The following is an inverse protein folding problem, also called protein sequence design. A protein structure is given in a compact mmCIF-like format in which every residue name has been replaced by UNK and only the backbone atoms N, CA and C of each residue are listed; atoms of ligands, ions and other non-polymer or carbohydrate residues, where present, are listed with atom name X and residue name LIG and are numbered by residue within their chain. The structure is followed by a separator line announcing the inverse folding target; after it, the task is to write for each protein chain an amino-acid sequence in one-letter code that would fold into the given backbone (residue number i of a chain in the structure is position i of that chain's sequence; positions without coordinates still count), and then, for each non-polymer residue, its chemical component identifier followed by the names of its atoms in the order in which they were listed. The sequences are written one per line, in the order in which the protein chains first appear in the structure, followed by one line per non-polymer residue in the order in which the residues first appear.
data_IF_610082093683
#
_entry.id   IF_610082093683
#
_cell.length_a   1.000
_cell.length_b   1.000
_cell.length_c   1.000
_cell.angle_alpha   90.00
_cell.angle_beta   90.00
_cell.angle_gamma   90.00
#
_symmetry.space_group_name_H-M   'P 1'
#
loop_
_entity.id
_entity.type
_entity.pdbx_description
1 polymer ?
#
# COMPACT_ATOMS: atom_id res chain seq x y z
N UNK A 1 23.66 -13.92 13.30
CA UNK A 1 23.47 -11.89 13.74
C UNK A 1 22.43 -11.89 13.99
N UNK A 2 22.29 -11.87 15.16
CA UNK A 2 20.87 -11.77 15.28
C UNK A 2 20.17 -9.99 15.62
N UNK A 3 19.34 -9.41 14.68
CA UNK A 3 18.87 -7.86 13.98
C UNK A 3 17.37 -8.29 14.77
N UNK A 4 17.16 -8.70 16.11
CA UNK A 4 15.80 -8.28 16.60
C UNK A 4 15.24 -7.90 18.17
N UNK A 5 15.71 -6.61 18.10
CA UNK A 5 15.66 -6.19 19.62
C UNK A 5 15.34 -4.52 19.46
N UNK A 6 13.50 -4.23 19.31
CA UNK A 6 13.50 -2.93 19.36
C UNK A 6 11.87 -3.43 20.17
N UNK A 7 12.62 -3.13 22.18
CA UNK A 7 11.54 -3.72 23.11
C UNK A 7 9.99 -2.79 22.30
N UNK A 8 9.00 -3.69 22.68
CA UNK A 8 7.39 -2.89 23.41
C UNK A 8 6.59 -2.55 22.92
N UNK A 9 5.75 -3.80 22.18
CA UNK A 9 4.32 -3.81 22.31
C UNK A 9 3.56 -5.02 22.89
N UNK A 10 3.78 -5.57 24.11
CA UNK A 10 2.90 -6.26 24.75
C UNK A 10 1.35 -5.87 24.03
N UNK A 11 0.54 -6.47 23.23
CA UNK A 11 -0.66 -7.17 22.67
C UNK A 11 -1.30 -8.01 23.67
N UNK A 12 -1.17 -8.24 24.89
CA UNK A 12 -2.11 -9.12 25.58
C UNK A 12 -3.45 -10.13 24.16
N UNK A 13 -3.41 -11.57 24.77
CA UNK A 13 -4.12 -12.03 24.32
C UNK A 13 -5.85 -12.33 24.65
N UNK A 14 -6.79 -12.08 23.83
CA UNK A 14 -8.00 -12.38 24.46
C UNK A 14 -8.93 -12.15 23.53
N UNK A 15 -9.86 -12.73 22.75
CA UNK A 15 -11.47 -12.11 21.88
C UNK A 15 -11.91 -11.24 21.17
N UNK A 16 -12.24 -11.38 20.25
CA UNK A 16 -13.41 -12.18 19.56
C UNK A 16 -13.53 -11.55 18.19
N UNK A 17 -13.67 -12.90 16.99
CA UNK A 17 -14.92 -13.42 16.14
C UNK A 17 -15.38 -12.37 15.12
N UNK A 18 -14.98 -11.87 14.06
CA UNK A 18 -15.94 -11.65 12.71
C UNK A 18 -15.05 -11.71 11.54
N UNK A 19 -14.97 -12.86 11.20
CA UNK A 19 -13.92 -12.90 9.47
C UNK A 19 -14.98 -13.51 9.05
N UNK A 20 -14.74 -12.01 7.94
CA UNK A 20 -15.83 -12.33 6.90
C UNK A 20 -15.15 -13.73 6.03
N UNK A 21 -16.00 -14.34 5.50
CA UNK A 21 -15.74 -15.39 4.37
C UNK A 21 -15.08 -14.72 2.72
N UNK A 22 -14.39 -15.59 2.26
CA UNK A 22 -13.30 -14.94 0.93
C UNK A 22 -14.43 -14.59 0.11
N UNK A 23 -14.14 -12.99 0.21
CA UNK A 23 -14.89 -12.03 -0.97
C UNK A 23 -14.25 -12.47 -2.56
N UNK A 24 -15.38 -12.01 -3.40
CA UNK A 24 -14.80 -12.58 -4.81
C UNK A 24 -13.50 -12.27 -5.73
N UNK A 25 -12.96 -12.76 -5.97
CA UNK A 25 -11.42 -12.39 -7.16
C UNK A 25 -12.39 -11.48 -8.13
N UNK A 26 -12.34 -10.51 -7.84
CA UNK A 26 -12.47 -9.54 -9.43
C UNK A 26 -11.48 -9.81 -10.18
N UNK A 27 -11.57 -9.81 -11.44
CA UNK A 27 -10.90 -10.38 -12.62
C UNK A 27 -10.08 -9.01 -12.96
N UNK A 28 -8.50 -9.02 -12.96
CA UNK A 28 -7.42 -8.21 -13.19
C UNK A 28 -7.95 -7.40 -14.82
N UNK A 29 -7.95 -6.29 -14.76
CA UNK A 29 -7.75 -5.53 -16.34
C UNK A 29 -6.80 -5.10 -15.86
N UNK A 30 -5.34 -5.94 -16.86
CA UNK A 30 -4.43 -5.42 -17.19
C UNK A 30 -3.72 -4.28 -17.99
N UNK A 31 -3.33 -2.74 -17.64
CA UNK A 31 -3.26 -2.08 -17.79
C UNK A 31 -1.58 -2.03 -18.16
N UNK A 32 -1.13 -2.47 -19.37
CA UNK A 32 0.74 -2.20 -19.76
C UNK A 32 0.73 -0.65 -19.62
N UNK A 33 1.66 -0.18 -18.93
CA UNK A 33 2.06 0.61 -18.25
C UNK A 33 3.32 0.58 -19.51
N UNK A 34 3.61 1.35 -20.62
CA UNK A 34 4.67 1.09 -21.46
C UNK A 34 5.54 2.37 -20.81
N UNK A 35 7.13 2.02 -20.69
CA UNK A 35 7.71 2.87 -20.46
C UNK A 35 8.88 3.10 -21.54
N UNK A 36 8.15 3.73 -22.25
CA UNK A 36 9.04 4.42 -23.80
C UNK A 36 9.54 5.57 -23.96
N UNK A 37 10.90 5.82 -23.95
CA UNK A 37 11.30 7.27 -24.37
C UNK A 37 11.60 8.09 -23.47
N UNK A 38 13.29 7.82 -22.89
CA UNK A 38 14.50 8.95 -22.31
C UNK A 38 15.28 8.68 -23.59
N UNK A 39 14.88 9.82 -24.35
CA UNK A 39 16.11 10.00 -25.65
C UNK A 39 17.16 11.11 -24.71
N UNK A 40 18.04 11.00 -24.71
CA UNK A 40 19.37 11.48 -23.86
C UNK A 40 19.66 12.24 -25.44
N UNK A 41 19.38 13.06 -25.20
CA UNK A 41 20.49 14.37 -26.58
C UNK A 41 21.20 14.94 -26.38
N UNK A 42 22.45 14.09 -26.16
CA UNK A 42 24.26 14.88 -26.15
C UNK A 42 24.38 15.77 -27.73
N UNK A 43 24.12 17.00 -27.34
CA UNK A 43 24.52 18.06 -28.74
C UNK A 43 26.03 18.43 -28.31
N UNK A 44 27.37 17.69 -29.10
CA UNK A 44 28.54 17.83 -28.94
C UNK A 44 28.59 19.54 -28.79
N UNK A 45 29.52 19.86 -28.30
CA UNK A 45 29.35 21.15 -28.95
C UNK A 45 31.45 21.56 -29.29
N UNK A 46 31.00 22.17 -30.58
CA UNK A 46 32.26 22.70 -30.91
C UNK A 46 33.03 23.62 -30.25
N UNK A 47 34.14 23.28 -29.94
CA UNK A 47 35.06 24.70 -29.01
C UNK A 47 34.54 24.98 -27.52
N UNK A 48 35.71 23.80 -26.86
CA UNK A 48 36.32 24.36 -25.70
C UNK A 48 35.40 25.78 -23.93
N UNK A 49 34.18 25.74 -24.49
CA UNK A 49 33.52 26.23 -23.35
C UNK A 49 32.19 25.54 -22.79
N UNK A 50 32.52 25.53 -21.10
CA UNK A 50 31.58 24.71 -20.30
C UNK A 50 30.24 25.28 -20.81
N UNK A 51 29.20 24.28 -20.99
CA UNK A 51 28.32 24.18 -21.39
C UNK A 51 27.40 24.78 -19.97
N UNK A 52 26.50 25.41 -19.37
CA UNK A 52 25.46 25.41 -18.41
C UNK A 52 24.37 24.28 -18.93
N UNK A 53 24.59 23.60 -17.83
CA UNK A 53 23.53 22.77 -17.27
C UNK A 53 22.08 23.30 -16.98
N UNK A 54 20.73 23.74 -18.23
CA UNK A 54 19.56 24.39 -18.02
C UNK A 54 19.13 23.33 -17.56
N UNK A 55 18.95 22.40 -16.10
CA UNK A 55 17.61 21.72 -15.97
C UNK A 55 16.14 22.44 -15.88
N UNK A 56 15.58 22.17 -17.25
CA UNK A 56 14.39 22.75 -17.42
C UNK A 56 13.93 21.40 -16.84
N UNK A 57 13.52 21.02 -15.70
CA UNK A 57 13.28 20.02 -15.12
C UNK A 57 11.66 20.14 -15.06
N UNK A 58 10.69 20.12 -15.93
CA UNK A 58 9.46 19.84 -16.38
C UNK A 58 8.91 18.40 -15.23
N UNK A 59 8.81 18.67 -13.97
CA UNK A 59 8.64 17.44 -13.28
C UNK A 59 7.58 17.10 -14.16
N UNK A 60 7.25 15.46 -14.59
CA UNK A 60 6.25 14.96 -14.02
C UNK A 60 6.23 14.20 -12.56
N UNK A 61 5.18 14.57 -12.17
CA UNK A 61 4.49 14.76 -10.69
C UNK A 61 5.35 13.35 -9.86
N UNK A 62 6.48 13.96 -9.06
CA UNK A 62 6.76 12.48 -8.41
C UNK A 62 5.96 11.81 -7.51
N UNK A 63 5.70 10.60 -7.85
CA UNK A 63 5.10 9.54 -6.74
C UNK A 63 5.36 9.77 -5.71
N UNK A 64 4.63 10.32 -5.03
CA UNK A 64 4.93 10.82 -3.36
C UNK A 64 4.91 9.69 -2.72
N UNK A 65 6.07 8.99 -2.37
CA UNK A 65 5.81 7.83 -1.15
C UNK A 65 5.47 8.34 -0.46
N UNK A 66 4.02 7.98 0.09
CA UNK A 66 3.77 7.27 1.46
C UNK A 66 4.63 6.53 2.16
N UNK A 67 3.87 6.95 3.42
CA UNK A 67 5.12 6.65 4.74
C UNK A 67 4.39 5.04 4.51
N UNK A 68 5.22 3.98 5.37
CA UNK A 68 4.58 2.23 5.53
C UNK A 68 3.06 2.70 6.62
N UNK A 69 3.08 3.13 7.63
CA UNK A 69 2.25 3.79 8.32
C UNK A 69 0.71 3.85 7.87
N UNK A 70 0.74 4.92 6.35
CA UNK A 70 -0.02 5.49 6.09
C UNK A 70 -0.56 4.64 4.88
N UNK A 71 0.56 3.51 4.11
CA UNK A 71 0.00 2.86 3.06
C UNK A 71 -0.79 1.47 4.08
N UNK A 72 -0.42 1.14 5.56
CA UNK A 72 -1.39 0.67 6.44
C UNK A 72 -3.31 1.54 6.52
N UNK A 73 -2.96 2.59 7.05
CA UNK A 73 -3.90 3.29 7.31
C UNK A 73 -5.17 3.13 5.70
N UNK A 74 -4.43 3.22 4.48
CA UNK A 74 -5.05 3.39 3.14
C UNK A 74 -5.13 2.08 2.82
N UNK A 75 -4.65 1.21 2.65
CA UNK A 75 -5.25 -0.21 2.53
C UNK A 75 -6.39 -0.74 3.57
N UNK A 76 -6.18 -0.37 5.18
CA UNK A 76 -7.23 -0.37 5.97
C UNK A 76 -8.74 0.14 6.00
N UNK A 77 -8.35 1.32 4.77
CA UNK A 77 -9.89 2.09 4.70
C UNK A 77 -10.45 1.35 3.59
N UNK A 78 -9.44 0.79 2.68
CA UNK A 78 -9.99 0.04 1.40
C UNK A 78 -10.73 -1.65 1.76
N UNK A 79 -10.19 -1.97 2.59
CA UNK A 79 -11.03 -2.94 3.07
C UNK A 79 -12.35 -3.01 4.04
N UNK A 80 -12.12 -1.59 4.52
CA UNK A 80 -13.59 -1.03 5.28
C UNK A 80 -14.50 -0.94 4.56
N UNK A 81 -14.22 -0.09 3.07
CA UNK A 81 -15.44 0.17 2.58
C UNK A 81 -15.70 -0.56 1.78
N UNK A 82 -15.28 -1.56 1.29
CA UNK A 82 -16.10 -2.92 1.03
C UNK A 82 -17.08 -4.27 1.89
N UNK A 83 -16.79 -3.56 3.41
CA UNK A 83 -17.46 -4.16 4.60
C UNK A 83 -18.87 -3.02 4.75
N UNK A 84 -18.43 -1.85 5.07
CA UNK A 84 -19.32 -1.13 5.44
C UNK A 84 -19.64 0.18 4.65
N UNK A 85 -21.18 0.43 4.73
CA UNK A 85 -21.94 1.53 3.60
C UNK A 85 -20.75 2.85 4.08
N UNK A 86 -20.64 3.03 5.00
CA UNK A 86 -19.66 4.24 5.40
C UNK A 86 -18.67 3.82 6.53
N UNK A 87 -17.17 4.24 6.21
CA UNK A 87 -16.30 4.22 6.98
C UNK A 87 -15.70 5.40 7.85
N UNK A 88 -15.77 5.22 9.24
CA UNK A 88 -15.35 5.89 10.09
C UNK A 88 -14.08 5.45 10.45
N UNK A 89 -13.44 7.05 11.55
CA UNK A 89 -12.48 7.10 12.17
C UNK A 89 -12.42 5.99 13.30
N UNK A 90 -13.69 5.73 13.86
CA UNK A 90 -13.80 4.01 14.55
C UNK A 90 -13.84 2.80 14.43
N UNK A 91 -13.86 2.94 13.27
CA UNK A 91 -13.63 1.46 12.33
C UNK A 91 -12.19 1.35 12.14
N UNK A 92 -11.60 1.61 11.35
CA UNK A 92 -10.16 2.24 11.39
C UNK A 92 -9.48 1.75 13.06
N UNK A 93 -9.74 2.59 13.88
CA UNK A 93 -9.21 2.81 15.00
C UNK A 93 -9.39 0.94 15.65
N UNK A 94 -10.14 0.43 15.43
CA UNK A 94 -10.62 -0.27 15.74
C UNK A 94 -9.94 -1.67 15.30
N UNK A 95 -10.03 -1.41 13.59
CA UNK A 95 -9.37 -2.19 12.93
C UNK A 95 -7.93 -2.54 13.05
N UNK A 96 -6.93 -1.49 13.31
CA UNK A 96 -5.96 -1.25 13.39
C UNK A 96 -5.44 -1.56 15.26
N UNK A 97 -6.12 -1.52 15.64
CA UNK A 97 -5.98 -1.58 17.31
C UNK A 97 -5.04 -0.05 17.65
N UNK A 98 -5.70 1.35 17.31
CA UNK A 98 -4.88 2.07 17.28
C UNK A 98 -5.60 3.62 17.79
N UNK A 99 -5.09 4.39 18.69
CA UNK A 99 -5.86 5.41 18.81
C UNK A 99 -7.13 6.13 17.92
N UNK A 100 -8.13 6.94 18.09
CA UNK A 100 -8.36 7.80 17.37
C UNK A 100 -7.66 8.92 17.12
N UNK A 101 -6.85 9.61 17.43
CA UNK A 101 -6.10 10.53 18.21
C UNK A 101 -5.15 10.54 16.67
N UNK A 102 -4.57 9.28 16.63
CA UNK A 102 -3.41 8.35 15.77
C UNK A 102 -4.16 8.41 14.53
N UNK A 103 -5.91 7.91 14.07
CA UNK A 103 -6.53 7.68 12.81
C UNK A 103 -6.61 9.01 12.25
N UNK A 104 -7.06 10.10 13.25
CA UNK A 104 -6.89 11.20 12.28
C UNK A 104 -5.98 12.27 11.77
N UNK A 105 -5.06 12.25 12.91
CA UNK A 105 -3.60 12.37 11.94
C UNK A 105 -3.09 11.62 10.99
N UNK A 106 -3.69 10.71 10.74
CA UNK A 106 -3.51 10.04 9.44
C UNK A 106 -4.24 10.14 8.34
N UNK A 107 -5.22 9.97 8.23
CA UNK A 107 -6.29 10.62 8.01
C UNK A 107 -6.55 11.86 7.30
N UNK A 108 -6.08 12.52 8.23
CA UNK A 108 -5.65 14.23 7.76
C UNK A 108 -4.85 14.56 6.69
N UNK A 109 -3.58 13.43 6.98
CA UNK A 109 -2.23 13.56 5.85
C UNK A 109 -2.73 12.70 4.64
N UNK A 110 -3.74 11.80 4.62
CA UNK A 110 -4.03 11.21 3.52
C UNK A 110 -5.23 12.01 2.52
N UNK A 111 -5.74 12.87 3.39
CA UNK A 111 -7.04 13.97 2.93
C UNK A 111 -6.54 15.00 2.13
N UNK A 112 -4.99 15.28 2.51
CA UNK A 112 -3.93 16.27 2.17
C UNK A 112 -3.06 16.06 1.51
N UNK A 113 -2.81 14.85 1.02
CA UNK A 113 -2.30 14.29 0.10
C UNK A 113 -2.87 13.80 -1.38
N UNK A 114 -4.27 13.68 -0.81
CA UNK A 114 -5.49 13.23 -2.48
C UNK A 114 -5.46 12.01 -2.55
N UNK A 115 -5.43 10.88 -1.00
CA UNK A 115 -5.71 9.99 -1.29
C UNK A 115 -7.45 9.45 -0.79
N UNK A 116 -7.52 10.44 0.52
CA UNK A 116 -9.09 10.03 0.91
C UNK A 116 -9.67 11.50 0.56
N UNK A 117 -11.14 11.40 1.14
CA UNK A 117 -11.82 12.55 0.99
C UNK A 117 -12.67 12.04 2.72
N UNK A 118 -12.93 12.92 3.04
CA UNK A 118 -13.07 12.78 4.47
C UNK A 118 -14.39 14.42 4.78
N UNK A 119 -15.38 13.84 4.98
CA UNK A 119 -16.52 15.01 4.96
C UNK A 119 -16.28 15.66 6.72
N UNK A 120 -16.55 16.72 6.63
CA UNK A 120 -16.60 17.40 8.17
C UNK A 120 -17.51 15.92 9.32
N UNK A 121 -16.97 15.76 10.45
CA UNK A 121 -17.57 14.80 10.97
C UNK A 121 -18.27 13.45 10.29
N UNK A 122 -17.87 13.48 8.93
CA UNK A 122 -18.63 12.61 8.09
C UNK A 122 -17.71 11.16 7.81
N UNK A 123 -18.32 10.29 6.58
CA UNK A 123 -17.30 9.27 6.21
C UNK A 123 -15.90 9.64 5.56
N UNK A 124 -15.62 8.47 5.60
CA UNK A 124 -13.93 8.18 4.86
C UNK A 124 -14.37 7.94 3.67
N UNK A 125 -13.75 8.31 2.60
CA UNK A 125 -13.90 7.79 1.28
C UNK A 125 -12.89 7.89 0.24
N UNK A 126 -12.38 6.58 -0.36
CA UNK A 126 -11.53 6.47 -0.94
C UNK A 126 -11.63 7.69 -2.54
N UNK A 127 -10.69 8.60 -2.60
CA UNK A 127 -10.45 9.14 -4.21
C UNK A 127 -10.18 8.12 -5.35
N UNK A 128 -9.94 8.78 -6.16
CA UNK A 128 -9.59 7.19 -7.50
C UNK A 128 -7.86 7.18 -7.17
N UNK A 129 -7.42 7.87 -7.04
CA UNK A 129 -5.72 7.79 -6.42
C UNK A 129 -5.85 7.18 -4.88
N UNK A 130 -6.88 7.35 -4.29
CA UNK A 130 -6.80 6.44 -3.07
C UNK A 130 -7.09 5.08 -3.17
N UNK A 131 -8.05 4.42 -4.34
CA UNK A 131 -8.49 3.42 -4.83
C UNK A 131 -7.27 2.35 -5.27
N UNK A 132 -7.06 3.06 -6.28
CA UNK A 132 -5.89 2.11 -6.76
C UNK A 132 -4.71 1.90 -6.06
N UNK A 133 -4.33 2.73 -5.18
CA UNK A 133 -3.18 2.52 -4.55
C UNK A 133 -3.16 1.88 -3.47
N UNK A 134 -4.62 1.61 -2.95
CA UNK A 134 -5.07 0.79 -1.77
C UNK A 134 -5.27 -0.54 -1.89
N UNK A 135 -5.73 -0.63 -3.66
CA UNK A 135 -5.79 -1.90 -4.12
C UNK A 135 -4.67 -2.37 -4.71
N UNK A 136 -3.79 -1.43 -4.90
CA UNK A 136 -2.65 -2.43 -5.58
C UNK A 136 -1.60 -2.73 -4.02
N UNK A 137 -1.75 -2.53 -2.82
CA UNK A 137 -1.24 -2.80 -1.55
C UNK A 137 -2.02 -3.98 -0.76
N UNK A 138 -3.36 -3.87 -1.12
CA UNK A 138 -4.24 -5.25 -0.75
C UNK A 138 -3.78 -6.52 -1.76
N UNK A 139 -3.59 -6.26 -2.86
CA UNK A 139 -2.92 -7.13 -4.05
C UNK A 139 -1.83 -7.73 -3.81
N UNK A 140 -0.52 -6.77 -3.15
CA UNK A 140 0.39 -7.55 -2.67
C UNK A 140 0.30 -8.40 -1.35
N UNK A 141 -0.16 -7.83 -0.77
CA UNK A 141 -0.48 -8.41 0.61
C UNK A 141 -1.42 -9.72 0.31
N UNK A 142 -2.24 -9.56 -0.45
CA UNK A 142 -3.18 -11.12 -0.23
C UNK A 142 -2.44 -12.26 -1.59
N UNK A 143 -1.37 -12.02 -2.14
CA UNK A 143 -0.33 -12.33 -2.84
C UNK A 143 0.24 -12.93 -1.63
N UNK A 144 1.55 -12.50 -0.88
CA UNK A 144 1.97 -12.66 -0.16
C UNK A 144 1.50 -13.81 1.29
N UNK A 145 0.64 -13.60 1.36
CA UNK A 145 -0.46 -14.17 2.58
C UNK A 145 -0.74 -15.89 2.01
N UNK A 146 -1.35 -16.05 0.47
CA UNK A 146 -1.65 -16.95 -0.67
C UNK A 146 -0.14 -17.46 -0.42
N UNK A 147 0.61 -17.11 -0.75
CA UNK A 147 1.95 -17.84 -0.55
C UNK A 147 2.87 -18.27 0.59
N UNK A 148 2.57 -17.80 1.47
CA UNK A 148 2.60 -18.36 2.86
C UNK A 148 1.56 -19.84 3.34
N UNK A 149 0.78 -19.40 3.14
CA UNK A 149 -0.58 -20.66 3.02
C UNK A 149 0.05 -21.53 2.78
N UNK A 150 -0.23 -21.31 1.02
CA UNK A 150 -0.10 -22.79 0.08
C UNK A 150 1.20 -23.46 -0.60
N UNK A 151 2.14 -22.38 -0.27
CA UNK A 151 3.66 -22.80 -0.59
C UNK A 151 4.34 -23.28 0.77
N UNK A 152 4.18 -22.76 1.63
CA UNK A 152 4.73 -22.80 2.85
C UNK A 152 4.31 -23.50 3.76
N UNK A 153 2.85 -23.30 4.22
CA UNK A 153 2.35 -24.22 4.61
C UNK A 153 2.26 -23.70 5.98
N UNK A 154 2.39 -22.06 6.43
CA UNK A 154 2.20 -21.04 7.17
C UNK A 154 0.83 -21.25 7.24
N UNK A 155 0.27 -21.28 9.35
CA UNK A 155 -0.97 -20.89 9.62
C UNK A 155 -1.27 -19.90 9.35
N UNK A 156 -3.15 -19.71 8.92
CA UNK A 156 -3.78 -18.53 7.84
C UNK A 156 -3.40 -17.05 9.14
N UNK A 157 -3.64 -17.31 10.59
CA UNK A 157 -3.33 -16.40 11.09
C UNK A 157 -1.97 -15.47 11.16
N UNK A 158 -1.16 -16.20 10.95
CA UNK A 158 0.62 -16.09 11.19
C UNK A 158 0.57 -15.54 9.75
N UNK A 159 0.29 -16.20 8.62
CA UNK A 159 0.23 -15.54 7.50
C UNK A 159 -0.23 -14.49 7.10
N UNK A 160 -1.37 -14.09 7.48
CA UNK A 160 -1.94 -12.66 7.64
C UNK A 160 -1.08 -11.97 8.00
N UNK A 161 -0.75 -11.61 9.35
CA UNK A 161 0.46 -10.58 9.85
C UNK A 161 1.66 -10.53 9.51
N UNK A 162 1.93 -11.66 9.48
CA UNK A 162 3.60 -11.80 8.54
C UNK A 162 3.17 -10.81 6.49
N UNK A 163 2.30 -11.79 6.02
CA UNK A 163 2.29 -10.71 4.86
C UNK A 163 1.84 -9.31 4.88
N UNK A 164 1.02 -8.70 6.01
CA UNK A 164 0.49 -7.74 6.10
C UNK A 164 2.41 -6.71 6.56
N UNK A 165 3.33 -7.13 6.94
CA UNK A 165 4.19 -6.72 7.13
C UNK A 165 5.41 -6.69 6.00
N UNK A 166 5.26 -7.81 5.70
CA UNK A 166 6.51 -8.13 4.58
C UNK A 166 5.75 -7.62 3.09
N UNK A 167 5.06 -7.16 2.83
CA UNK A 167 4.44 -5.86 1.40
C UNK A 167 5.48 -4.79 1.35
N UNK A 168 5.99 -4.17 2.58
CA UNK A 168 6.91 -3.00 2.59
C UNK A 168 7.72 -3.34 2.64
N UNK A 169 8.55 -4.61 2.35
CA UNK A 169 10.06 -4.97 2.43
C UNK A 169 10.57 -5.41 1.24
N UNK A 170 9.31 -5.88 0.06
CA UNK A 170 9.58 -6.42 -0.82
C UNK A 170 9.60 -5.30 -2.05
N UNK A 171 10.39 -5.70 -3.37
CA UNK A 171 10.78 -5.08 -4.41
C UNK A 171 8.82 -5.42 -5.50
N UNK A 172 8.51 -4.69 -6.30
CA UNK A 172 7.57 -4.45 -6.96
C UNK A 172 8.20 -5.44 -8.11
N UNK A 173 9.12 -6.08 -8.53
CA UNK A 173 9.35 -6.75 -9.61
C UNK A 173 10.04 -7.98 -8.41
N UNK A 174 10.01 -8.57 -7.23
CA UNK A 174 9.77 -9.79 -6.55
C UNK A 174 7.90 -10.31 -6.49
N UNK A 175 7.56 -8.79 -5.44
CA UNK A 175 5.53 -8.86 -6.01
C UNK A 175 5.28 -9.33 -7.36
N UNK A 176 5.73 -8.81 -8.34
CA UNK A 176 4.81 -8.72 -9.26
C UNK A 176 5.49 -10.97 -9.57
N UNK A 177 6.82 -11.17 -9.35
CA UNK A 177 6.50 -12.26 -9.86
C UNK A 177 6.01 -13.50 -8.96
N UNK A 178 5.76 -13.27 -7.34
CA UNK A 178 5.20 -13.49 -6.54
C UNK A 178 3.80 -13.67 -6.69
N UNK A 179 3.29 -12.70 -7.18
CA UNK A 179 1.82 -12.75 -8.07
C UNK A 179 1.04 -13.70 -9.20
N UNK A 180 2.46 -13.54 -10.17
CA UNK A 180 2.67 -14.84 -11.38
C UNK A 180 2.69 -15.81 -11.34
N UNK A 181 3.49 -16.28 -10.05
CA UNK A 181 3.73 -17.33 -9.36
C UNK A 181 2.35 -18.15 -8.42
N UNK A 182 1.53 -17.11 -8.04
CA UNK A 182 0.84 -17.54 -6.83
C UNK A 182 -0.43 -18.26 -8.16
N UNK A 183 -0.62 -17.03 -8.87
CA UNK A 183 -1.91 -17.10 -10.03
C UNK A 183 -1.86 -18.40 -10.99
N UNK A 184 -0.39 -19.87 -10.92
CA UNK A 184 -0.23 -20.58 -11.82
C UNK A 184 -0.86 -21.79 -10.80
N UNK A 185 -1.20 -21.49 -9.17
CA UNK A 185 -1.33 -22.85 -8.27
C UNK A 185 -2.75 -22.63 -8.47
#
# INVERSE_FOLDING_TARGET
MNFYNRKGINMISEVNNGYVGDMPTEGILTTEVKLDDIEVNVKKAKNGKKVKLNNNLKTSKAKTVLTVSLEDYLEKVYLLSKKYEEVRVTDIADSLSLSKPSVNRAVKTLTEEGYLQHAHYGSIELTEQGYETARELYRRHRALRQFLILCLGVDKEVAEQEAFGLKHYISDDTCHRLLNFVEEF
#
